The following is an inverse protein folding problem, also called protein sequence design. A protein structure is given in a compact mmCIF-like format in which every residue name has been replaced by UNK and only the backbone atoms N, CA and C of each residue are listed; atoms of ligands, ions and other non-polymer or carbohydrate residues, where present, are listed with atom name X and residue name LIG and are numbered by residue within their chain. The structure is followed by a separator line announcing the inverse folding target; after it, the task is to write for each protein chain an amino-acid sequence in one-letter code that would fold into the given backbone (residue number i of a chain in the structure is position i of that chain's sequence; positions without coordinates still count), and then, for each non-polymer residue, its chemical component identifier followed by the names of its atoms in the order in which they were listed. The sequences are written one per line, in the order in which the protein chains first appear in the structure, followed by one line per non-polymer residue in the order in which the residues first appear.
data_IF_370114144565
#
_entry.id   IF_370114144565
#
_cell.length_a   1.000
_cell.length_b   1.000
_cell.length_c   1.000
_cell.angle_alpha   90.00
_cell.angle_beta   90.00
_cell.angle_gamma   90.00
#
_symmetry.space_group_name_H-M   'P 1'
#
loop_
_entity.id
_entity.type
_entity.pdbx_description
1 polymer ?
#
# COMPACT_ATOMS: atom_id res chain seq x y z
N UNK A 1 10.63 -13.15 -9.86
CA UNK A 1 9.43 -12.57 -9.66
C UNK A 1 9.82 -11.30 -9.09
N UNK A 2 8.92 -10.18 -9.41
CA UNK A 2 8.84 -8.91 -8.75
C UNK A 2 8.21 -8.97 -7.24
N UNK A 3 8.95 -7.96 -6.73
CA UNK A 3 8.58 -7.23 -4.98
C UNK A 3 7.93 -5.95 -4.68
N UNK A 4 7.33 -5.57 -4.43
CA UNK A 4 7.26 -4.38 -4.09
C UNK A 4 7.39 -3.96 -2.67
N UNK A 5 8.29 -3.48 -2.11
CA UNK A 5 8.43 -3.02 -0.47
C UNK A 5 7.33 -1.72 -0.24
N UNK A 6 6.59 -1.67 0.53
CA UNK A 6 5.88 -0.45 0.49
C UNK A 6 6.13 0.29 2.06
N UNK A 7 6.27 -0.48 3.25
CA UNK A 7 7.18 -0.20 4.22
C UNK A 7 8.00 -0.75 5.03
N UNK A 8 8.67 -0.86 6.32
CA UNK A 8 9.51 -1.61 7.05
C UNK A 8 8.51 -2.52 7.94
N UNK A 9 8.80 -3.53 8.01
CA UNK A 9 8.02 -4.28 9.22
C UNK A 9 8.78 -4.18 10.71
N UNK A 10 8.37 -4.95 11.27
CA UNK A 10 8.28 -4.64 13.19
C UNK A 10 9.78 -4.57 13.40
N UNK A 11 11.01 -5.57 12.47
CA UNK A 11 12.18 -6.27 12.84
C UNK A 11 12.81 -5.95 11.35
N UNK A 12 14.12 -5.32 11.82
CA UNK A 12 15.61 -5.28 10.95
C UNK A 12 15.38 -5.97 9.70
N UNK A 13 15.26 -6.07 8.32
CA UNK A 13 15.11 -7.40 6.97
C UNK A 13 13.73 -7.41 7.07
N UNK A 14 13.05 -7.02 7.70
CA UNK A 14 11.69 -7.62 7.37
C UNK A 14 10.66 -6.55 7.05
N UNK A 15 10.02 -6.76 5.79
CA UNK A 15 8.93 -5.79 5.17
C UNK A 15 7.85 -6.07 4.59
N UNK A 16 7.30 -4.95 4.56
CA UNK A 16 4.91 -5.30 4.43
C UNK A 16 5.54 -5.13 2.64
N UNK A 17 5.45 -6.25 2.10
CA UNK A 17 5.23 -6.18 0.31
C UNK A 17 4.06 -6.23 0.08
N UNK A 18 3.89 -5.69 -1.40
CA UNK A 18 2.50 -5.94 -1.89
C UNK A 18 2.68 -7.64 -2.49
N UNK A 19 1.29 -7.56 -2.64
CA UNK A 19 1.43 -9.49 -3.09
C UNK A 19 0.83 -9.24 -4.04
N UNK A 20 -0.11 -8.55 -4.66
CA UNK A 20 -0.96 -8.31 -6.26
C UNK A 20 -1.10 -6.35 -6.09
N UNK A 21 -1.44 -6.16 -7.44
CA UNK A 21 -1.49 -4.95 -7.39
C UNK A 21 -2.88 -4.41 -6.17
N UNK A 22 -3.81 -3.14 -6.32
CA UNK A 22 -4.72 -2.94 -5.38
C UNK A 22 -6.39 -3.34 -6.47
N UNK A 23 -7.00 -3.74 -5.68
CA UNK A 23 -8.19 -4.31 -6.07
C UNK A 23 -9.66 -3.44 -5.28
N UNK A 24 -10.10 -3.16 -5.89
CA UNK A 24 -11.30 -2.33 -5.09
C UNK A 24 -10.82 -1.72 -3.88
N UNK A 25 -9.73 -0.63 -3.67
CA UNK A 25 -9.08 0.16 -2.23
C UNK A 25 -8.24 -1.24 -1.34
N UNK A 26 -8.75 -1.94 -2.37
CA UNK A 26 -7.59 -3.07 -1.09
C UNK A 26 -6.41 -3.18 -1.60
N UNK A 27 -5.25 -2.84 -0.69
CA UNK A 27 -3.64 -3.94 -1.14
C UNK A 27 -3.38 -4.82 -0.61
N UNK A 28 -3.10 -6.06 -1.44
CA UNK A 28 -2.96 -7.24 -0.40
C UNK A 28 -1.49 -6.94 0.26
N UNK A 29 -1.09 -7.30 1.53
CA UNK A 29 0.23 -7.38 1.71
C UNK A 29 0.26 -8.53 2.32
N UNK A 30 1.54 -9.05 2.76
CA UNK A 30 2.60 -9.99 3.22
C UNK A 30 3.67 -9.43 4.43
N UNK A 31 4.10 -10.07 5.50
CA UNK A 31 5.16 -9.78 5.78
C UNK A 31 6.87 -10.70 4.96
N UNK A 32 7.62 -9.79 4.65
CA UNK A 32 8.53 -11.08 4.62
C UNK A 32 9.84 -10.16 4.62
N UNK A 33 11.03 -11.50 4.79
CA UNK A 33 12.27 -10.92 4.97
C UNK A 33 12.96 -10.93 3.45
N UNK A 34 13.33 -9.79 3.46
CA UNK A 34 14.20 -9.43 2.70
C UNK A 34 15.82 -9.04 2.72
N UNK A 35 16.84 -9.33 1.83
CA UNK A 35 18.07 -9.52 1.95
C UNK A 35 18.69 -7.92 2.14
N UNK A 36 18.12 -7.06 2.69
CA UNK A 36 18.73 -5.40 2.37
C UNK A 36 18.15 -4.62 3.59
N UNK A 37 19.31 -3.68 3.27
CA UNK A 37 18.54 -2.47 4.18
C UNK A 37 18.10 -1.15 3.55
N UNK A 38 17.07 -1.47 2.49
CA UNK A 38 16.88 0.00 1.63
C UNK A 38 15.43 0.44 2.82
N UNK A 39 15.34 1.91 2.32
CA UNK A 39 14.20 2.49 2.94
C UNK A 39 12.96 2.30 1.78
N UNK A 40 11.89 1.80 2.34
CA UNK A 40 11.12 1.77 1.55
C UNK A 40 10.18 3.07 1.12
N UNK A 41 9.39 3.26 -0.06
CA UNK A 41 8.87 2.22 -1.00
C UNK A 41 9.78 2.08 -1.95
N UNK A 42 9.79 1.17 -2.81
CA UNK A 42 11.34 0.57 -3.89
C UNK A 42 10.41 -1.10 -4.23
N UNK A 43 10.83 -1.31 -5.72
CA UNK A 43 10.39 -2.42 -6.43
C UNK A 43 12.18 -2.71 -6.54
N UNK A 44 11.70 -4.46 -6.41
CA UNK A 44 13.20 -4.94 -7.13
C UNK A 44 12.36 -6.78 -7.21
N UNK A 45 13.34 -6.91 -7.94
CA UNK A 45 13.79 -8.66 -8.93
C UNK A 45 13.61 -9.59 -7.78
N UNK A 46 13.26 -10.06 -7.14
CA UNK A 46 13.22 -10.93 -5.85
C UNK A 46 13.71 -12.75 -6.49
N UNK A 47 14.67 -13.10 -6.49
CA UNK A 47 14.69 -14.58 -6.70
C UNK A 47 15.18 -15.46 -5.37
N UNK A 48 14.68 -16.38 -5.44
CA UNK A 48 14.69 -17.25 -4.13
C UNK A 48 14.97 -18.87 -4.79
N UNK A 49 16.10 -19.04 -4.83
CA UNK A 49 17.09 -20.67 -5.30
C UNK A 49 17.27 -21.82 -3.82
N UNK A 50 17.33 -22.77 -3.93
CA UNK A 50 17.84 -23.62 -2.74
C UNK A 50 18.83 -23.37 -2.22
N UNK A 51 19.87 -22.30 -2.26
CA UNK A 51 21.03 -21.66 -1.63
C UNK A 51 20.92 -20.98 -1.44
N UNK A 52 19.42 -20.17 -1.01
CA UNK A 52 19.31 -18.75 -0.68
C UNK A 52 18.55 -17.93 -1.51
N UNK A 53 18.53 -16.21 -0.85
CA UNK A 53 17.41 -15.55 -1.43
C UNK A 53 18.64 -14.50 -1.69
N UNK A 54 17.82 -13.35 -3.18
CA UNK A 54 18.52 -12.47 -3.57
C UNK A 54 17.87 -11.58 -4.25
N UNK A 55 17.99 -10.15 -3.87
CA UNK A 55 17.03 -9.11 -4.74
C UNK A 55 18.10 -8.19 -5.73
N UNK A 56 17.46 -8.02 -6.76
CA UNK A 56 18.58 -7.54 -8.23
C UNK A 56 17.67 -6.15 -8.33
N UNK A 57 18.04 -5.79 -9.29
CA UNK A 57 17.07 -4.19 -9.55
C UNK A 57 16.56 -3.55 -9.14
N UNK A 58 17.02 -2.97 -7.46
CA UNK A 58 16.42 -1.82 -6.43
C UNK A 58 16.15 -0.72 -6.86
N UNK A 59 15.20 -0.50 -7.17
CA UNK A 59 14.42 1.27 -7.41
C UNK A 59 13.62 1.95 -6.67
N UNK A 60 13.97 2.70 -6.17
CA UNK A 60 12.36 3.76 -5.52
C UNK A 60 11.31 3.55 -6.79
N UNK A 61 10.58 3.36 -5.89
CA UNK A 61 9.20 3.77 -6.41
C UNK A 61 8.44 5.36 -6.05
N UNK A 62 7.77 5.79 -6.36
CA UNK A 62 6.94 6.76 -6.44
C UNK A 62 5.75 6.22 -6.01
N UNK A 63 5.08 5.93 -5.08
CA UNK A 63 3.90 5.40 -4.10
C UNK A 63 2.77 6.26 -4.91
N UNK A 64 2.39 7.92 -5.41
CA UNK A 64 1.80 8.31 -6.14
C UNK A 64 1.35 8.09 -7.42
N UNK A 65 2.66 7.67 -8.35
CA UNK A 65 2.53 7.64 -9.52
C UNK A 65 1.81 6.00 -9.49
N UNK A 66 2.41 4.95 -8.21
CA UNK A 66 1.74 3.84 -8.60
C UNK A 66 0.00 3.44 -8.27
N UNK A 67 -0.35 4.28 -7.61
CA UNK A 67 -1.72 4.60 -7.10
C UNK A 67 -2.52 5.38 -8.27
N UNK A 68 -1.89 6.26 -9.32
CA UNK A 68 -2.25 6.76 -10.42
C UNK A 68 -2.41 5.90 -11.37
N UNK A 69 -1.62 4.86 -11.02
CA UNK A 69 -1.46 3.85 -12.25
C UNK A 69 -2.32 2.63 -12.52
N UNK A 70 -3.30 2.97 -10.87
CA UNK A 70 -4.31 1.67 -10.80
C UNK A 70 -5.31 2.29 -10.65
N UNK A 71 -5.83 3.72 -11.13
CA UNK A 71 -6.57 4.52 -10.57
C UNK A 71 -8.47 4.51 -10.61
N UNK A 72 -7.76 2.65 -11.55
CA UNK A 72 -9.63 2.33 -11.50
C UNK A 72 -9.56 1.38 -10.15
N UNK A 73 -8.81 1.17 -9.43
CA UNK A 73 -8.93 0.10 -8.23
C UNK A 73 -8.73 1.02 -6.95
N UNK A 74 -8.55 2.22 -6.68
CA UNK A 74 -8.23 2.92 -5.75
C UNK A 74 -9.64 3.34 -4.87
N UNK A 75 -9.44 3.83 -3.45
CA UNK A 75 -10.84 4.60 -3.21
C UNK A 75 -10.67 5.61 -3.58
N UNK A 76 -11.62 6.47 -4.39
CA UNK A 76 -11.54 8.33 -4.28
C UNK A 76 -12.45 8.80 -3.54
N UNK A 77 -12.07 9.25 -2.28
CA UNK A 77 -12.92 9.90 -1.36
C UNK A 77 -12.03 11.38 -0.65
N UNK A 78 -12.69 11.48 0.67
CA UNK A 78 -12.22 12.88 1.61
C UNK A 78 -11.86 12.27 2.89
N UNK A 79 -10.80 12.77 3.66
CA UNK A 79 -10.68 12.06 4.87
C UNK A 79 -11.15 13.54 5.38
N UNK A 80 -12.20 13.81 6.38
CA UNK A 80 -12.33 14.73 7.26
C UNK A 80 -12.38 13.71 8.68
N UNK A 81 -12.12 14.81 9.92
CA UNK A 81 -11.79 14.39 11.16
C UNK A 81 -11.85 12.91 11.38
N UNK A 82 -10.59 12.28 10.69
CA UNK A 82 -10.02 11.28 11.04
C UNK A 82 -11.24 10.06 10.37
N UNK A 83 -11.95 10.08 9.60
CA UNK A 83 -12.91 9.35 8.55
C UNK A 83 -12.57 9.27 7.16
N UNK A 84 -12.15 8.66 6.57
CA UNK A 84 -11.98 8.69 4.90
C UNK A 84 -13.59 7.75 4.78
N UNK A 85 -14.69 8.98 4.28
CA UNK A 85 -15.86 8.40 2.89
C UNK A 85 -15.41 8.63 1.97
N UNK A 86 -15.25 7.29 0.99
CA UNK A 86 -14.88 7.46 -0.26
C UNK A 86 -16.03 6.21 -1.24
N UNK A 87 -15.91 5.54 -2.56
CA UNK A 87 -16.25 5.06 -3.06
C UNK A 87 -15.10 4.10 -3.96
N UNK A 88 -15.12 3.43 -4.18
CA UNK A 88 -14.33 1.87 -4.55
C UNK A 88 -15.09 0.93 -4.99
N UNK A 89 -14.94 0.15 -6.71
CA UNK A 89 -15.53 -0.47 -7.16
C UNK A 89 -17.17 -0.66 -6.98
N UNK A 90 -17.41 0.94 -7.43
CA UNK A 90 -19.18 1.12 -7.37
C UNK A 90 -19.74 1.00 -5.75
N UNK A 91 -18.48 0.98 -4.93
CA UNK A 91 -19.18 0.73 -3.05
C UNK A 91 -19.38 1.67 -2.66
N UNK A 92 -20.09 2.81 -1.91
CA UNK A 92 -19.72 3.40 -0.55
C UNK A 92 -18.66 2.56 0.19
N UNK A 93 -17.60 3.40 1.22
CA UNK A 93 -16.80 3.14 1.82
C UNK A 93 -16.49 3.95 3.26
N UNK A 94 -16.88 3.48 4.19
CA UNK A 94 -16.52 4.34 5.17
C UNK A 94 -15.46 4.06 6.58
N UNK A 95 -14.09 4.09 6.55
CA UNK A 95 -13.19 3.55 7.17
C UNK A 95 -12.28 5.10 8.25
N UNK A 96 -12.49 4.64 9.64
CA UNK A 96 -11.52 5.07 10.84
C UNK A 96 -10.60 5.43 10.02
N UNK A 97 -9.71 6.71 10.12
CA UNK A 97 -8.16 6.46 9.97
C UNK A 97 -7.72 7.23 10.78
N UNK A 98 -6.59 6.36 11.57
CA UNK A 98 -6.41 6.51 12.60
C UNK A 98 -5.09 7.60 12.78
N UNK A 99 -4.08 7.45 11.37
CA UNK A 99 -3.55 8.64 11.21
C UNK A 99 -4.23 9.75 10.72
N UNK A 100 -4.13 11.00 11.72
CA UNK A 100 -4.44 12.35 11.44
C UNK A 100 -3.44 13.34 11.08
N UNK A 101 -2.55 12.89 9.78
CA UNK A 101 -1.81 13.52 9.56
C UNK A 101 -2.36 13.92 7.65
N UNK A 102 -3.48 13.13 7.67
CA UNK A 102 -4.16 13.13 6.33
C UNK A 102 -5.38 13.59 6.62
N UNK A 103 -5.99 14.39 5.37
CA UNK A 103 -7.03 15.42 5.76
C UNK A 103 -7.51 15.94 4.42
N UNK A 104 -8.44 15.98 4.05
CA UNK A 104 -8.74 16.55 2.38
C UNK A 104 -8.97 15.60 1.42
N UNK A 105 -9.03 15.72 0.10
CA UNK A 105 -9.38 15.24 -1.08
C UNK A 105 -8.48 13.80 -1.31
N UNK A 106 -8.22 12.83 -1.07
CA UNK A 106 -7.60 11.81 -1.36
C UNK A 106 -7.72 10.79 -2.23
N UNK A 107 -7.00 10.06 -3.19
CA UNK A 107 -7.21 8.88 -3.66
C UNK A 107 -6.12 7.49 -2.55
N UNK A 108 -6.66 6.84 -2.82
CA UNK A 108 -5.97 5.67 -1.51
C UNK A 108 -5.96 4.34 -1.20
N UNK A 109 -5.58 3.61 -1.08
CA UNK A 109 -5.90 2.13 -1.08
C UNK A 109 -5.60 1.76 0.66
N UNK A 110 -6.16 0.40 0.79
CA UNK A 110 -5.90 0.24 2.08
C UNK A 110 -4.76 -0.91 2.37
N UNK A 111 -3.75 -0.99 2.63
CA UNK A 111 -3.10 -2.38 3.20
C UNK A 111 -3.84 -3.19 4.23
N UNK A 112 -4.04 -4.40 3.48
CA UNK A 112 -4.64 -5.45 4.14
C UNK A 112 -3.60 -6.35 4.25
N UNK A 113 -3.41 -7.32 5.07
CA UNK A 113 -2.85 -8.63 5.10
C UNK A 113 -3.88 -9.87 4.38
N UNK A 114 -2.81 -10.24 3.28
CA UNK A 114 -3.30 -11.14 2.10
C UNK A 114 -4.52 -11.96 2.19
N UNK A 115 -5.13 -12.36 3.39
CA UNK A 115 -6.47 -13.26 3.32
C UNK A 115 -7.61 -12.42 3.84
N UNK A 116 -7.56 -10.98 3.89
CA UNK A 116 -8.28 -10.10 3.91
C UNK A 116 -9.43 -9.73 2.73
N UNK A 117 -10.52 -9.83 2.67
CA UNK A 117 -11.00 -9.18 1.39
C UNK A 117 -11.70 -8.07 1.57
N UNK A 118 -12.36 -7.60 2.73
CA UNK A 118 -13.25 -6.70 3.00
C UNK A 118 -12.06 -5.92 3.97
N UNK A 119 -13.13 -4.62 3.18
CA UNK A 119 -12.39 -3.16 4.00
C UNK A 119 -12.32 -3.40 5.27
N UNK A 120 -11.37 -3.26 6.35
CA UNK A 120 -11.54 -2.39 7.93
C UNK A 120 -12.64 -1.65 7.88
N UNK A 121 -12.94 -1.44 9.24
CA UNK A 121 -13.42 -0.15 9.78
C UNK A 121 -12.94 0.55 10.36
N UNK A 122 -11.68 0.13 10.60
CA UNK A 122 -10.50 0.89 11.28
C UNK A 122 -9.07 0.80 10.49
N UNK A 123 -8.29 1.55 10.70
CA UNK A 123 -7.24 1.74 9.75
C UNK A 123 -5.76 1.92 10.42
N UNK A 124 -4.88 1.97 10.83
CA UNK A 124 -3.40 2.43 11.24
C UNK A 124 -2.58 3.53 10.10
N UNK A 125 -2.84 2.87 8.59
CA UNK A 125 -2.20 3.43 7.47
C UNK A 125 -2.97 3.24 6.71
N UNK A 126 -2.89 4.33 6.00
CA UNK A 126 -3.16 4.59 4.63
C UNK A 126 -2.51 5.08 3.08
N UNK A 127 -2.62 4.26 2.45
CA UNK A 127 -1.74 4.90 1.35
C UNK A 127 -2.49 5.46 0.55
N UNK A 128 -2.22 6.90 0.81
CA UNK A 128 -2.92 7.70 0.11
C UNK A 128 -2.07 9.34 -0.75
N UNK A 129 -2.84 9.37 -1.99
CA UNK A 129 -2.27 10.11 -2.67
C UNK A 129 -3.31 11.62 -2.63
N UNK A 130 -2.47 12.86 -1.77
CA UNK A 130 -3.56 14.12 -1.68
C UNK A 130 -3.86 14.78 -3.08
N UNK A 131 -5.23 15.05 -3.41
CA UNK A 131 -5.17 16.27 -4.81
C UNK A 131 -4.77 17.22 -4.68
N UNK A 132 -3.98 17.62 -4.60
CA UNK A 132 -3.63 19.25 -4.57
C UNK A 132 -4.10 19.92 -5.92
N UNK A 133 -4.86 20.50 -6.12
CA UNK A 133 -4.44 21.79 -7.06
C UNK A 133 -3.43 22.09 -7.13
N UNK A 134 -2.27 22.33 -8.17
CA UNK A 134 -1.15 23.38 -8.27
C UNK A 134 -1.79 24.31 -9.22
#
# INVERSE_FOLDING_TARGET
MEVIAIARGPAPGLYYIATAPPRCGLLGIKLAELPIDAEPPFKATYIKTRHGTALLNISKINIDKYLLDHIDQVIEGEVMDGVLEGVACNKKITIRVLDRSLSGPVIAVVPVYYRRRKIPQAVFTLLAYKLQLV
#
